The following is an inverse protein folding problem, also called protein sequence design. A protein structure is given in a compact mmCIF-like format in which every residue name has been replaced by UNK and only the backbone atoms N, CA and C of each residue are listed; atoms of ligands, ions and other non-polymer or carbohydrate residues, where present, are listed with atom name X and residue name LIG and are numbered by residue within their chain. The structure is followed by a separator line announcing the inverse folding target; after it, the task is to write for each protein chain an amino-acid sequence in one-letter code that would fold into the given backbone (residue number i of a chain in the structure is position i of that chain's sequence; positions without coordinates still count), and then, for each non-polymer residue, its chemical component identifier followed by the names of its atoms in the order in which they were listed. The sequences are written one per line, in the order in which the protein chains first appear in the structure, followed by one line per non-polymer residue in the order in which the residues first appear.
data_IF_696656446607
#
_entry.id   IF_696656446607
#
_cell.length_a   1.000
_cell.length_b   1.000
_cell.length_c   1.000
_cell.angle_alpha   90.00
_cell.angle_beta   90.00
_cell.angle_gamma   90.00
#
_symmetry.space_group_name_H-M   'P 1'
#
loop_
_entity.id
_entity.type
_entity.pdbx_description
1 polymer ?
#
# COMPACT_ATOMS: atom_id res chain seq x y z
N UNK A 1 1.77 11.53 -24.91
CA UNK A 1 0.58 12.80 -24.69
C UNK A 1 1.29 13.98 -23.51
N UNK A 2 0.81 14.81 -24.22
CA UNK A 2 1.36 16.04 -23.64
C UNK A 2 1.13 16.36 -22.31
N UNK A 3 1.78 16.48 -21.15
CA UNK A 3 1.70 16.93 -19.58
C UNK A 3 0.62 18.39 -19.72
N UNK A 4 0.82 19.20 -20.46
CA UNK A 4 0.27 20.18 -20.05
C UNK A 4 -1.45 20.33 -20.34
N UNK A 5 -2.19 19.87 -20.02
CA UNK A 5 -3.57 19.88 -20.09
C UNK A 5 -4.24 19.36 -18.74
N UNK A 6 -3.81 18.76 -17.70
CA UNK A 6 -4.18 18.60 -16.58
C UNK A 6 -5.30 19.59 -16.08
N UNK A 7 -6.14 19.76 -15.75
CA UNK A 7 -6.99 21.32 -15.54
C UNK A 7 -6.05 21.30 -14.12
N UNK A 8 -5.08 22.30 -14.14
CA UNK A 8 -4.92 22.70 -12.57
C UNK A 8 -6.19 23.18 -11.65
N UNK A 9 -5.42 23.48 -10.22
CA UNK A 9 -6.10 23.68 -9.36
C UNK A 9 -7.08 24.96 -9.30
N UNK A 10 -6.38 25.78 -10.08
CA UNK A 10 -7.52 26.74 -10.99
C UNK A 10 -8.45 26.87 -11.24
N UNK A 11 -9.11 25.45 -12.00
CA UNK A 11 -10.59 25.49 -12.04
C UNK A 11 -11.64 24.60 -11.13
N UNK A 12 -10.99 24.76 -10.03
CA UNK A 12 -11.29 23.77 -8.85
C UNK A 12 -13.01 25.10 -8.26
N UNK A 13 -13.98 24.73 -8.51
CA UNK A 13 -15.34 25.60 -8.03
C UNK A 13 -14.02 26.05 -6.27
N UNK A 14 -14.91 27.12 -6.18
CA UNK A 14 -14.25 27.87 -5.01
C UNK A 14 -14.63 26.86 -3.95
N UNK A 15 -16.09 26.52 -3.58
CA UNK A 15 -16.98 25.61 -2.61
C UNK A 15 -15.56 24.20 -2.33
N UNK A 16 -14.94 23.75 -3.19
CA UNK A 16 -14.68 22.73 -3.04
C UNK A 16 -13.52 22.93 -2.60
N UNK A 17 -12.34 24.43 -2.76
CA UNK A 17 -11.37 24.49 -2.44
C UNK A 17 -11.61 24.59 -0.67
N UNK A 18 -12.51 25.72 -0.36
CA UNK A 18 -13.16 25.69 1.19
C UNK A 18 -12.77 24.25 2.39
N UNK A 19 -13.33 23.05 1.39
CA UNK A 19 -13.46 21.37 1.63
C UNK A 19 -12.11 21.13 1.77
N UNK A 20 -11.61 21.27 0.79
CA UNK A 20 -10.11 20.73 0.89
C UNK A 20 -9.52 20.86 1.93
N UNK A 21 -9.21 22.36 2.01
CA UNK A 21 -9.00 23.38 3.19
C UNK A 21 -9.16 23.08 4.70
N UNK A 22 -10.28 22.77 4.32
CA UNK A 22 -11.15 22.02 6.10
C UNK A 22 -11.15 20.89 6.28
N UNK A 23 -10.47 19.75 5.13
CA UNK A 23 -10.23 18.12 5.15
C UNK A 23 -8.66 18.26 5.75
N UNK A 24 -7.73 19.12 4.56
CA UNK A 24 -6.50 19.29 5.62
C UNK A 24 -6.14 19.67 6.83
N UNK A 25 -6.92 20.78 7.27
CA UNK A 25 -6.87 21.23 8.57
C UNK A 25 -7.05 19.77 9.51
N UNK A 26 -8.10 19.14 9.10
CA UNK A 26 -8.48 18.42 10.11
C UNK A 26 -7.76 17.25 10.32
N UNK A 27 -6.98 16.47 9.49
CA UNK A 27 -6.02 15.61 8.93
C UNK A 27 -4.70 16.37 10.05
N UNK A 28 -4.78 17.62 9.78
CA UNK A 28 -3.31 18.14 10.16
C UNK A 28 -3.40 18.26 11.74
N UNK A 29 -5.10 18.52 12.52
CA UNK A 29 -5.09 18.98 13.46
C UNK A 29 -5.33 17.21 14.20
N UNK A 30 -5.99 16.49 13.45
CA UNK A 30 -6.10 14.89 13.74
C UNK A 30 -3.97 14.61 14.20
N UNK A 31 -3.45 14.35 12.63
CA UNK A 31 -2.21 13.99 13.41
C UNK A 31 -1.56 14.53 14.33
N UNK A 32 -1.68 16.20 14.85
CA UNK A 32 -0.69 16.55 15.62
C UNK A 32 -1.29 16.89 17.03
N UNK A 33 -2.63 16.43 16.88
CA UNK A 33 -2.89 15.42 18.10
C UNK A 33 -2.50 13.99 18.75
N UNK A 34 -2.60 13.36 17.40
CA UNK A 34 -2.00 12.30 17.80
C UNK A 34 -0.42 12.44 18.23
N UNK A 35 0.30 13.21 17.75
CA UNK A 35 1.44 13.36 17.95
C UNK A 35 1.20 13.73 19.80
N UNK A 36 0.74 15.03 19.58
CA UNK A 36 0.26 15.74 20.99
C UNK A 36 0.70 14.34 22.29
N UNK A 37 -0.80 13.80 22.41
CA UNK A 37 -1.22 12.47 22.87
C UNK A 37 0.42 11.45 23.37
N UNK A 38 0.80 11.29 21.90
CA UNK A 38 2.24 10.68 21.84
C UNK A 38 3.14 10.95 22.82
N UNK A 39 3.42 12.17 22.92
CA UNK A 39 4.11 13.66 23.83
C UNK A 39 3.92 13.40 25.32
N UNK A 40 2.48 13.40 25.25
CA UNK A 40 2.13 13.14 27.02
C UNK A 40 2.08 11.64 27.58
N UNK A 41 1.76 11.18 26.73
CA UNK A 41 2.38 9.54 27.33
C UNK A 41 3.93 9.40 27.76
N UNK A 42 4.63 9.66 26.53
CA UNK A 42 6.21 10.12 26.65
C UNK A 42 6.77 10.75 27.66
N UNK A 43 6.31 11.95 28.01
CA UNK A 43 6.34 12.86 29.16
C UNK A 43 5.93 12.21 30.52
N UNK A 44 4.90 11.73 30.86
CA UNK A 44 4.59 10.83 32.36
C UNK A 44 4.99 9.46 32.43
N UNK A 45 5.34 9.01 31.59
CA UNK A 45 5.88 7.53 31.46
C UNK A 45 7.78 7.85 32.24
N UNK A 46 8.35 9.12 31.22
CA UNK A 46 9.64 9.30 31.65
C UNK A 46 9.57 10.07 33.05
N UNK A 47 8.49 10.79 33.65
CA UNK A 47 8.10 11.38 35.08
C UNK A 47 8.12 10.41 35.65
N UNK A 48 7.36 9.30 35.43
CA UNK A 48 7.08 8.48 36.88
C UNK A 48 8.11 7.03 36.81
N UNK A 49 9.65 7.23 35.86
CA UNK A 49 10.74 6.77 36.16
C UNK A 49 10.89 5.27 35.30
N UNK A 50 9.55 5.53 34.54
CA UNK A 50 9.40 3.94 33.66
C UNK A 50 9.71 4.43 32.25
N UNK A 51 10.63 3.28 32.02
CA UNK A 51 11.23 3.43 30.13
C UNK A 51 9.78 3.85 29.36
N UNK A 52 10.20 4.32 28.53
CA UNK A 52 9.16 4.88 27.39
C UNK A 52 8.88 3.48 26.75
N UNK A 53 9.85 2.26 26.53
CA UNK A 53 9.33 1.19 25.87
C UNK A 53 8.60 0.20 26.89
N UNK A 54 8.93 0.14 28.45
CA UNK A 54 7.93 -0.20 28.96
C UNK A 54 7.10 -0.13 29.17
N UNK A 55 6.38 1.27 29.29
CA UNK A 55 5.47 1.81 29.39
C UNK A 55 4.07 1.58 28.05
N UNK A 56 4.74 1.77 27.07
CA UNK A 56 4.47 1.42 25.27
C UNK A 56 4.12 0.13 25.31
N UNK A 57 4.67 -1.28 26.19
CA UNK A 57 4.83 -2.38 26.09
C UNK A 57 3.22 -2.99 27.18
N UNK A 58 3.18 -2.03 28.30
CA UNK A 58 2.06 -2.07 29.30
C UNK A 58 0.88 -2.68 28.97
N UNK A 59 0.14 -2.28 28.07
CA UNK A 59 -0.72 -2.73 27.47
C UNK A 59 -1.00 -4.11 26.89
N UNK A 60 0.29 -4.22 26.14
CA UNK A 60 0.58 -5.58 25.62
C UNK A 60 1.18 -7.15 26.55
N UNK A 61 1.80 -6.42 28.00
CA UNK A 61 1.64 -7.21 29.00
C UNK A 61 0.67 -7.36 29.29
N UNK A 62 -0.25 -6.53 29.47
CA UNK A 62 -1.71 -6.28 30.20
C UNK A 62 -2.69 -7.39 29.17
N UNK A 63 -2.41 -7.54 28.23
CA UNK A 63 -3.33 -8.27 26.79
C UNK A 63 -4.39 -7.44 26.61
N UNK A 64 -4.00 -6.16 26.53
CA UNK A 64 -4.94 -4.93 25.93
C UNK A 64 -4.09 -5.04 24.34
N UNK A 65 -3.57 -5.46 23.78
CA UNK A 65 -3.30 -5.37 22.17
C UNK A 65 -4.15 -4.31 21.32
N UNK A 66 -4.87 -4.14 21.55
CA UNK A 66 -5.38 -3.18 20.41
C UNK A 66 -4.64 -1.80 21.16
N UNK A 67 -5.02 -1.16 22.34
CA UNK A 67 -4.03 -0.14 22.38
C UNK A 67 -2.46 0.66 22.20
N UNK A 68 -1.58 -1.02 22.60
CA UNK A 68 -0.37 -1.52 22.24
C UNK A 68 -0.22 -0.86 20.26
N UNK A 69 -1.32 -1.74 19.43
CA UNK A 69 -1.26 -1.44 18.36
C UNK A 69 -1.52 0.00 18.08
N UNK A 70 -2.46 0.47 18.13
CA UNK A 70 -2.80 2.16 17.68
C UNK A 70 -1.52 2.88 18.00
N UNK A 71 -1.32 2.60 19.64
CA UNK A 71 0.01 3.93 20.21
C UNK A 71 1.19 3.66 19.43
N UNK A 72 1.57 2.44 19.09
CA UNK A 72 3.02 2.45 18.31
C UNK A 72 3.16 2.79 16.38
N UNK A 73 1.83 2.06 15.75
CA UNK A 73 1.30 2.19 14.48
C UNK A 73 1.38 4.02 14.36
N UNK A 74 0.66 4.50 15.13
CA UNK A 74 0.61 5.96 15.44
C UNK A 74 1.55 6.69 15.46
N UNK A 75 2.62 6.80 16.05
CA UNK A 75 3.63 6.91 16.16
C UNK A 75 4.52 6.93 15.08
N UNK A 76 4.58 5.68 14.72
CA UNK A 76 5.59 5.34 13.57
C UNK A 76 5.01 6.26 12.13
N UNK A 77 4.00 6.02 11.59
CA UNK A 77 2.96 6.82 10.64
C UNK A 77 3.56 8.18 10.60
N UNK A 78 3.05 9.05 11.85
CA UNK A 78 3.43 9.96 11.86
C UNK A 78 5.08 10.80 11.81
N UNK A 79 6.01 9.81 11.64
CA UNK A 79 7.31 10.36 12.00
C UNK A 79 7.64 9.97 10.52
N UNK A 80 7.20 8.73 9.53
CA UNK A 80 7.75 8.60 8.13
C UNK A 80 6.64 9.50 7.60
N UNK A 81 5.48 10.18 8.15
CA UNK A 81 4.68 10.74 7.35
C UNK A 81 5.39 12.68 7.10
N UNK A 82 5.90 13.17 8.03
CA UNK A 82 6.82 14.26 9.08
C UNK A 82 8.00 14.08 7.78
N UNK A 83 8.76 12.96 7.55
CA UNK A 83 10.14 12.56 7.15
C UNK A 83 9.79 13.13 5.42
N UNK A 84 8.31 12.25 5.20
CA UNK A 84 8.36 12.62 3.38
C UNK A 84 7.91 13.87 3.46
N UNK A 85 7.38 14.66 3.95
CA UNK A 85 6.85 16.14 3.97
C UNK A 85 8.60 17.02 3.92
N UNK A 86 9.06 16.47 4.97
CA UNK A 86 10.33 17.55 5.58
C UNK A 86 11.03 17.07 4.13
N UNK A 87 11.27 15.46 3.40
CA UNK A 87 12.04 15.38 2.03
C UNK A 87 11.65 15.92 1.06
N UNK A 88 10.30 16.15 1.04
CA UNK A 88 9.43 17.09 -0.55
C UNK A 88 10.27 18.41 -0.05
N UNK A 89 9.77 18.75 0.88
CA UNK A 89 10.20 20.63 1.14
C UNK A 89 11.91 20.83 0.53
N UNK A 90 13.03 19.93 1.07
CA UNK A 90 14.05 19.89 0.82
C UNK A 90 14.10 19.94 -0.53
N UNK A 91 14.00 18.65 -1.29
CA UNK A 91 14.14 18.71 -2.73
C UNK A 91 12.92 19.96 -3.52
N UNK A 92 12.38 20.10 -3.46
CA UNK A 92 11.27 20.92 -3.78
C UNK A 92 12.28 22.57 -4.16
N UNK A 93 12.52 22.59 -3.01
CA UNK A 93 13.52 24.11 -2.79
C UNK A 93 14.92 23.73 -3.28
N UNK A 94 15.31 22.94 -3.05
CA UNK A 94 16.83 22.64 -4.16
C UNK A 94 16.08 22.74 -5.67
N UNK A 95 15.49 22.30 -6.17
CA UNK A 95 15.22 22.72 -7.72
C UNK A 95 14.70 23.78 -7.96
N UNK A 96 13.69 24.81 -6.72
CA UNK A 96 13.59 25.99 -7.22
C UNK A 96 14.39 26.87 -7.09
N UNK A 97 15.62 26.79 -6.33
CA UNK A 97 17.02 27.41 -6.28
C UNK A 97 17.67 27.21 -7.46
N UNK A 98 17.58 26.03 -7.74
CA UNK A 98 18.37 25.74 -9.68
C UNK A 98 17.68 26.61 -10.72
N UNK A 99 16.13 26.91 -10.40
CA UNK A 99 15.25 27.75 -11.12
C UNK A 99 15.49 28.89 -11.17
N UNK A 100 16.40 29.22 -10.39
CA UNK A 100 16.76 31.11 -10.17
C UNK A 100 15.18 31.59 -8.86
N UNK A 101 14.04 30.62 -8.75
CA UNK A 101 13.10 31.03 -8.55
C UNK A 101 12.74 31.41 -6.51
N UNK A 102 12.56 32.87 -5.90
CA UNK A 102 12.50 33.07 -4.44
C UNK A 102 11.60 32.56 -3.97
N UNK A 103 11.56 32.07 -3.04
CA UNK A 103 10.18 31.27 -2.31
C UNK A 103 9.02 32.32 -1.36
N UNK A 104 8.16 31.94 -1.19
CA UNK A 104 7.35 31.66 -0.08
C UNK A 104 6.97 31.01 0.19
N UNK A 105 7.17 30.42 1.64
CA UNK A 105 7.01 28.93 2.48
C UNK A 105 6.12 28.43 2.61
N UNK A 106 4.45 29.35 2.77
CA UNK A 106 3.34 28.99 2.54
C UNK A 106 2.71 28.70 1.17
N UNK A 107 2.72 29.75 0.54
CA UNK A 107 2.78 29.44 -0.98
C UNK A 107 3.09 27.80 -1.56
N UNK A 108 4.66 27.70 -1.18
CA UNK A 108 5.40 26.39 -1.37
C UNK A 108 4.61 25.12 -0.78
N UNK A 109 4.34 25.18 0.50
CA UNK A 109 3.34 24.43 1.21
C UNK A 109 2.32 23.85 0.41
N UNK A 110 1.26 24.68 0.29
CA UNK A 110 -0.05 25.16 -0.31
C UNK A 110 -0.17 24.15 -1.82
N UNK A 111 1.36 24.72 -2.50
CA UNK A 111 1.22 24.34 -3.88
C UNK A 111 1.91 23.16 -3.67
N UNK A 112 2.97 22.59 -3.03
CA UNK A 112 3.59 21.03 -3.08
C UNK A 112 1.76 20.16 -2.88
N UNK A 113 1.59 20.41 -1.89
CA UNK A 113 0.19 19.68 -1.13
C UNK A 113 -1.05 19.46 -2.31
N UNK A 114 -0.68 20.54 -3.26
CA UNK A 114 -2.26 20.74 -4.12
C UNK A 114 -1.75 20.25 -5.59
N UNK A 115 -0.32 20.21 -5.77
CA UNK A 115 0.06 19.88 -7.31
C UNK A 115 -0.30 18.15 -7.08
N UNK A 116 0.27 17.88 -5.82
CA UNK A 116 0.42 15.88 -6.32
C UNK A 116 -0.66 15.55 -5.21
N UNK A 117 -1.30 16.11 -4.92
CA UNK A 117 -2.67 15.60 -3.42
C UNK A 117 -3.83 16.53 -3.84
N UNK A 118 -4.50 15.85 -4.97
CA UNK A 118 -5.64 16.57 -5.30
C UNK A 118 -6.75 16.25 -3.91
N UNK A 119 -7.60 16.85 -3.84
CA UNK A 119 -8.84 17.02 -2.45
C UNK A 119 -9.74 15.32 -2.37
N UNK A 120 -9.53 14.92 -3.64
CA UNK A 120 -10.25 12.97 -3.83
C UNK A 120 -8.97 12.19 -3.23
N UNK A 121 -7.86 12.40 -3.08
CA UNK A 121 -6.54 11.97 -2.51
C UNK A 121 -7.02 11.76 -1.04
N UNK A 122 -6.92 13.17 -0.33
CA UNK A 122 -7.49 13.40 0.81
C UNK A 122 -8.30 13.15 1.57
N UNK A 123 -9.75 13.05 0.53
CA UNK A 123 -11.11 12.09 0.89
C UNK A 123 -10.47 10.51 0.83
N UNK A 124 -9.88 10.12 -0.11
CA UNK A 124 -9.45 9.01 -0.14
C UNK A 124 -8.44 8.25 1.17
N UNK A 125 -7.80 9.25 1.75
CA UNK A 125 -7.33 9.24 2.81
C UNK A 125 -7.51 9.36 4.09
N UNK A 126 -8.90 9.78 4.19
CA UNK A 126 -9.38 10.11 5.32
C UNK A 126 -10.47 8.57 5.70
N UNK A 127 -11.12 8.38 4.33
CA UNK A 127 -11.75 7.09 4.29
C UNK A 127 -11.10 5.93 4.16
N UNK A 128 -9.51 6.26 4.04
CA UNK A 128 -8.84 4.37 4.11
C UNK A 128 -8.64 4.65 5.59
N UNK A 129 -8.09 5.51 6.23
CA UNK A 129 -7.26 5.70 7.50
C UNK A 129 -8.44 5.56 8.81
N UNK A 130 -9.52 6.45 8.55
CA UNK A 130 -11.02 6.16 9.44
C UNK A 130 -11.31 4.61 9.95
N UNK A 131 -11.75 3.83 9.17
CA UNK A 131 -12.20 2.52 8.82
C UNK A 131 -10.97 1.70 9.62
N UNK A 132 -9.99 1.74 9.29
CA UNK A 132 -8.57 0.97 9.77
C UNK A 132 -8.73 0.65 11.01
N UNK A 133 -9.03 1.99 12.22
CA UNK A 133 -9.25 1.62 13.90
C UNK A 133 -10.60 0.72 13.98
N UNK A 134 -11.18 0.61 13.37
CA UNK A 134 -12.44 0.00 13.32
C UNK A 134 -12.18 -1.54 12.67
N UNK A 135 -11.92 -1.77 11.73
CA UNK A 135 -10.46 -3.03 11.26
C UNK A 135 -9.87 -3.82 11.97
N UNK A 136 -8.87 -2.80 12.81
CA UNK A 136 -8.09 -3.42 14.63
C UNK A 136 -9.18 -4.36 15.09
N UNK A 137 -9.90 -3.24 15.27
CA UNK A 137 -11.36 -4.22 16.11
C UNK A 137 -11.77 -5.60 15.75
N UNK A 138 -12.24 -5.40 14.33
CA UNK A 138 -12.69 -6.26 13.73
C UNK A 138 -11.67 -7.56 13.83
N UNK A 139 -10.22 -7.31 13.68
CA UNK A 139 -9.66 -8.54 13.55
C UNK A 139 -8.86 -9.12 14.62
N UNK A 140 -8.83 -8.21 15.66
CA UNK A 140 -8.83 -8.72 17.68
C UNK A 140 -10.36 -9.30 17.56
N UNK A 141 -11.74 -9.58 16.88
CA UNK A 141 -12.70 -9.93 17.33
C UNK A 141 -12.72 -11.26 16.71
N UNK A 142 -12.02 -11.45 15.78
CA UNK A 142 -11.65 -12.75 14.90
C UNK A 142 -10.69 -13.73 15.28
N UNK A 143 -9.75 -13.32 16.13
CA UNK A 143 -8.87 -13.93 16.78
C UNK A 143 -9.57 -14.74 17.98
N UNK A 144 -10.16 -15.01 18.87
CA UNK A 144 -10.63 -15.92 19.57
C UNK A 144 -11.19 -16.95 19.29
N UNK A 145 -12.34 -17.00 18.10
CA UNK A 145 -12.84 -17.68 17.34
C UNK A 145 -12.37 -18.60 16.53
N UNK A 146 -11.06 -17.99 15.90
CA UNK A 146 -10.55 -18.55 14.76
C UNK A 146 -9.23 -19.71 15.66
N UNK A 147 -8.75 -19.09 16.79
CA UNK A 147 -7.54 -19.65 17.29
C UNK A 147 -8.16 -20.81 18.09
N UNK A 148 -9.51 -21.18 18.32
CA UNK A 148 -9.91 -22.45 18.46
C UNK A 148 -9.76 -23.66 17.57
N UNK A 149 -9.58 -23.13 16.29
CA UNK A 149 -9.47 -23.83 15.46
C UNK A 149 -7.91 -24.38 14.29
N UNK A 150 -7.28 -23.48 15.74
CA UNK A 150 -5.69 -23.68 15.28
C UNK A 150 -5.50 -25.23 15.14
N UNK A 151 -4.42 -25.09 13.97
CA UNK A 151 -3.99 -26.84 13.63
C UNK A 151 -3.46 -27.17 14.74
N UNK A 152 -2.31 -26.29 15.37
CA UNK A 152 -0.99 -26.44 16.18
C UNK A 152 -0.78 -24.82 17.08
N UNK A 153 -0.24 -25.03 17.89
CA UNK A 153 0.28 -23.94 18.50
C UNK A 153 1.67 -23.36 18.09
N UNK A 154 2.99 -22.65 17.60
CA UNK A 154 3.76 -22.48 17.67
C UNK A 154 4.79 -21.90 19.00
N UNK A 155 3.77 -21.59 19.64
CA UNK A 155 4.13 -20.83 21.30
C UNK A 155 5.47 -19.74 20.73
N UNK A 156 5.74 -19.29 22.33
CA UNK A 156 6.54 -18.14 22.33
C UNK A 156 8.29 -18.45 21.89
N UNK A 157 8.84 -19.13 20.29
CA UNK A 157 10.13 -19.39 20.52
C UNK A 157 11.26 -18.78 20.06
N UNK A 158 12.12 -18.40 19.74
CA UNK A 158 12.78 -17.44 18.52
C UNK A 158 12.50 -17.74 17.44
N UNK A 159 12.53 -19.04 16.50
CA UNK A 159 12.05 -19.65 15.43
C UNK A 159 10.61 -19.67 15.02
N UNK A 160 9.80 -19.32 16.35
CA UNK A 160 8.63 -19.15 15.79
C UNK A 160 7.88 -18.01 15.62
N UNK A 161 8.94 -17.09 15.23
CA UNK A 161 8.94 -15.62 15.21
C UNK A 161 9.31 -15.65 13.55
N UNK A 162 10.13 -16.71 13.30
CA UNK A 162 10.37 -16.87 11.40
C UNK A 162 9.20 -17.00 10.63
N UNK A 163 8.99 -17.95 11.52
CA UNK A 163 7.40 -19.38 11.20
C UNK A 163 6.38 -18.09 10.92
N UNK A 164 6.13 -16.89 12.02
CA UNK A 164 4.93 -16.10 12.13
C UNK A 164 5.01 -14.79 10.94
N UNK A 165 6.07 -14.13 10.98
CA UNK A 165 6.33 -14.12 9.36
C UNK A 165 6.50 -14.12 8.26
N UNK A 166 6.76 -15.47 8.12
CA UNK A 166 6.45 -16.36 6.93
C UNK A 166 5.46 -16.24 6.49
N UNK A 167 4.13 -16.75 7.84
CA UNK A 167 2.84 -17.01 7.64
C UNK A 167 2.23 -15.56 7.17
N UNK A 168 2.75 -14.37 8.36
CA UNK A 168 2.12 -12.87 7.59
C UNK A 168 2.20 -12.80 6.64
N UNK A 169 3.60 -12.75 5.81
CA UNK A 169 3.73 -12.27 4.34
C UNK A 169 2.71 -13.36 3.71
N UNK A 170 2.24 -14.82 3.81
CA UNK A 170 1.50 -15.36 3.01
C UNK A 170 0.35 -15.17 2.74
N UNK A 171 -0.30 -14.23 4.34
CA UNK A 171 -1.42 -14.06 4.10
C UNK A 171 -1.76 -12.39 3.30
N UNK A 172 -0.53 -11.50 3.63
CA UNK A 172 -0.68 -10.23 2.78
C UNK A 172 -0.62 -10.60 1.56
N UNK A 173 0.25 -11.82 0.86
CA UNK A 173 0.39 -12.15 -0.33
C UNK A 173 -0.96 -12.89 -0.73
N UNK A 174 -1.59 -13.26 -0.01
CA UNK A 174 -2.96 -14.06 -0.43
C UNK A 174 -4.06 -13.07 -0.59
N UNK A 175 -4.50 -12.15 0.29
CA UNK A 175 -5.35 -11.04 0.15
C UNK A 175 -5.02 -9.79 -0.69
N UNK A 176 -3.74 -10.12 -0.84
CA UNK A 176 -3.58 -8.39 -1.74
C UNK A 176 -3.44 -8.88 -3.59
N UNK A 177 -3.23 -10.46 -4.00
CA UNK A 177 -3.47 -11.12 -4.86
C UNK A 177 -4.83 -11.65 -5.17
N UNK A 178 -5.53 -11.47 -4.27
CA UNK A 178 -7.24 -11.90 -4.32
C UNK A 178 -7.73 -10.09 -5.25
N UNK A 179 -6.91 -9.22 -4.19
CA UNK A 179 -7.33 -7.97 -4.36
C UNK A 179 -7.48 -7.43 -6.03
N UNK A 180 -6.65 -8.30 -6.91
CA UNK A 180 -5.79 -7.99 -7.96
C UNK A 180 -6.84 -8.72 -8.90
N UNK A 181 -6.77 -9.82 -8.61
CA UNK A 181 -7.65 -10.99 -9.19
C UNK A 181 -8.95 -11.17 -9.28
N UNK A 182 -9.42 -10.90 -8.25
CA UNK A 182 -10.89 -10.76 -8.77
C UNK A 182 -11.47 -9.23 -8.91
N UNK A 183 -12.62 -9.08 -9.44
CA UNK A 183 -12.95 -7.62 -9.88
C UNK A 183 -13.43 -6.86 -9.14
N UNK A 184 -14.12 -7.53 -7.82
CA UNK A 184 -14.96 -7.20 -7.11
C UNK A 184 -14.27 -6.92 -6.10
N UNK A 185 -13.10 -7.61 -5.75
CA UNK A 185 -12.13 -7.36 -4.94
C UNK A 185 -11.44 -5.96 -4.89
N UNK A 186 -10.79 -5.75 -6.33
CA UNK A 186 -10.30 -4.66 -7.24
C UNK A 186 -11.32 -3.20 -7.42
N UNK A 187 -11.99 -3.56 -7.00
CA UNK A 187 -12.91 -2.22 -6.78
C UNK A 187 -13.06 -1.80 -5.42
N UNK A 188 -12.01 -2.69 -4.55
CA UNK A 188 -11.92 -2.12 -2.74
C UNK A 188 -10.71 -1.89 -3.08
N UNK A 189 -9.47 -2.47 -3.90
CA UNK A 189 -7.93 -2.05 -3.99
C UNK A 189 -7.92 -1.07 -4.99
N UNK A 190 -8.26 -0.86 -6.03
CA UNK A 190 -8.30 0.29 -7.53
C UNK A 190 -7.77 1.55 -6.65
N UNK A 191 -8.77 2.28 -5.58
CA UNK A 191 -8.39 3.36 -4.89
C UNK A 191 -6.84 3.73 -4.66
N UNK A 192 -6.03 2.84 -4.12
CA UNK A 192 -4.58 2.35 -3.60
C UNK A 192 -3.94 2.89 -5.24
N UNK A 193 -4.22 2.16 -6.13
CA UNK A 193 -3.52 2.14 -7.65
C UNK A 193 -3.70 3.77 -8.39
N UNK A 194 -4.87 4.24 -8.00
CA UNK A 194 -5.26 5.04 -8.74
C UNK A 194 -4.69 6.70 -9.02
N UNK A 195 -3.49 6.67 -7.79
CA UNK A 195 -2.63 7.85 -7.52
C UNK A 195 -1.87 7.66 -8.69
N UNK A 196 -1.64 8.96 -9.71
CA UNK A 196 -0.58 9.14 -10.59
C UNK A 196 1.22 9.25 -10.28
N UNK A 197 1.22 9.27 -9.01
CA UNK A 197 2.48 9.24 -8.27
C UNK A 197 2.81 8.76 -6.84
N UNK A 198 3.77 8.26 -6.61
CA UNK A 198 4.16 7.50 -5.34
C UNK A 198 4.75 8.32 -4.84
N UNK A 199 4.05 8.23 -3.39
CA UNK A 199 5.06 8.66 -2.06
C UNK A 199 3.94 7.96 -0.78
N UNK A 200 4.69 7.80 0.35
CA UNK A 200 4.13 7.35 1.25
C UNK A 200 3.28 7.25 1.65
N UNK A 201 2.41 8.65 1.65
CA UNK A 201 0.91 8.83 2.21
C UNK A 201 0.14 7.89 1.00
N UNK A 202 0.32 7.10 -0.44
CA UNK A 202 -0.19 6.50 -0.89
C UNK A 202 -0.47 5.46 -0.24
N UNK A 203 0.40 4.57 0.56
CA UNK A 203 0.01 3.59 1.67
C UNK A 203 -1.80 3.63 2.44
N UNK A 204 -1.74 5.09 2.67
CA UNK A 204 -3.15 5.40 3.61
C UNK A 204 -4.11 4.86 2.68
N UNK A 205 -3.76 5.47 1.16
CA UNK A 205 -5.36 5.92 0.41
C UNK A 205 -6.06 4.43 -0.16
N UNK A 206 -7.06 3.95 0.68
CA UNK A 206 -7.97 2.56 0.06
C UNK A 206 -9.07 3.12 0.14
N UNK A 207 -10.04 1.96 -0.26
CA UNK A 207 -11.71 1.99 0.34
C UNK A 207 -11.93 1.40 1.45
N UNK A 208 -12.76 2.27 1.99
CA UNK A 208 -13.17 1.97 3.56
C UNK A 208 -13.65 0.90 4.03
N UNK A 209 -13.96 0.06 2.80
CA UNK A 209 -14.51 -1.32 2.89
C UNK A 209 -12.89 -2.50 2.68
N UNK A 210 -12.23 -2.14 2.44
CA UNK A 210 -10.99 -3.09 2.26
C UNK A 210 -10.13 -3.54 3.03
N UNK A 211 -9.87 -3.12 4.18
CA UNK A 211 -9.48 -3.58 5.86
C UNK A 211 -10.40 -4.52 5.96
N UNK A 212 -11.65 -4.62 6.15
CA UNK A 212 -12.62 -5.48 6.81
C UNK A 212 -12.08 -6.96 5.66
N UNK A 213 -12.10 -6.91 4.50
CA UNK A 213 -11.79 -7.92 3.21
C UNK A 213 -10.14 -8.58 3.96
N UNK A 214 -9.38 -7.29 4.13
CA UNK A 214 -8.16 -8.01 4.88
C UNK A 214 -8.16 -8.69 5.79
N UNK A 215 -8.80 -8.45 7.60
CA UNK A 215 -8.93 -8.60 8.43
C UNK A 215 -9.90 -10.01 8.00
N UNK A 216 -10.75 -10.42 7.52
CA UNK A 216 -11.08 -11.67 6.92
C UNK A 216 -10.52 -12.82 6.10
N UNK A 217 -9.52 -12.69 5.95
CA UNK A 217 -8.88 -13.62 5.21
C UNK A 217 -7.77 -13.31 6.35
N UNK A 218 -6.83 -12.36 6.80
CA UNK A 218 -5.42 -12.95 7.60
C UNK A 218 -5.65 -13.07 8.81
N UNK A 219 -6.63 -12.77 9.51
CA UNK A 219 -7.07 -13.37 11.12
C UNK A 219 -7.52 -15.10 11.09
N UNK A 220 -8.69 -14.73 10.34
CA UNK A 220 -8.66 -16.71 10.35
C UNK A 220 -7.03 -17.49 9.86
N UNK A 221 -6.58 -17.26 8.53
CA UNK A 221 -5.55 -17.80 8.12
C UNK A 221 -4.63 -17.88 9.05
N UNK A 222 -4.24 -16.82 9.93
CA UNK A 222 -2.93 -17.17 10.68
C UNK A 222 -3.12 -17.54 12.05
N UNK A 223 -4.63 -17.30 12.71
CA UNK A 223 -4.84 -18.22 13.96
C UNK A 223 -4.97 -19.71 13.60
N UNK A 224 -5.53 -19.94 12.02
CA UNK A 224 -5.61 -21.82 12.43
C UNK A 224 -4.08 -22.07 11.73
N UNK A 225 -2.94 -21.56 10.92
CA UNK A 225 -1.85 -22.04 11.41
C UNK A 225 -1.28 -21.45 12.61
N UNK A 226 -1.99 -20.96 13.67
CA UNK A 226 -0.90 -21.43 14.67
C UNK A 226 -0.26 -20.42 14.89
N UNK A 227 -0.41 -18.92 14.44
CA UNK A 227 0.43 -17.90 14.76
C UNK A 227 -0.19 -17.37 16.10
N UNK A 228 0.77 -17.14 17.26
CA UNK A 228 0.41 -16.89 18.51
C UNK A 228 -0.32 -15.07 18.17
N UNK A 229 -1.30 -14.46 19.13
CA UNK A 229 -1.58 -13.37 18.70
C UNK A 229 -0.40 -12.23 19.11
N UNK A 230 0.03 -12.54 20.38
CA UNK A 230 0.91 -11.29 20.82
C UNK A 230 2.46 -11.02 19.53
N UNK A 231 2.30 -12.40 19.05
CA UNK A 231 3.21 -11.82 17.63
C UNK A 231 2.54 -11.08 16.59
N UNK A 232 1.32 -11.03 16.24
CA UNK A 232 0.55 -10.54 15.27
C UNK A 232 1.30 -8.50 15.69
N UNK A 233 0.43 -8.05 16.83
CA UNK A 233 1.12 -6.84 17.25
C UNK A 233 2.42 -6.44 17.04
N UNK A 234 3.64 -6.69 17.51
CA UNK A 234 4.81 -6.69 16.63
C UNK A 234 5.11 -6.83 15.03
N UNK A 235 4.31 -7.57 14.27
CA UNK A 235 4.34 -8.40 13.36
C UNK A 235 3.29 -6.85 12.42
N UNK A 236 2.36 -6.57 12.99
CA UNK A 236 1.35 -5.48 12.26
C UNK A 236 1.81 -4.17 12.68
N UNK A 237 3.01 -3.96 13.55
CA UNK A 237 3.49 -2.40 13.68
C UNK A 237 4.63 -2.40 12.70
N UNK A 238 5.86 -3.60 12.24
CA UNK A 238 6.62 -3.97 11.88
C UNK A 238 6.24 -3.54 9.95
N UNK A 239 4.75 -4.09 9.98
CA UNK A 239 4.31 -4.18 8.01
C UNK A 239 3.63 -3.05 8.16
N UNK A 240 3.15 -2.40 9.00
CA UNK A 240 2.60 -0.52 8.72
C UNK A 240 3.62 -0.07 8.30
N UNK A 241 5.08 -0.08 9.75
CA UNK A 241 6.41 0.99 9.30
C UNK A 241 6.87 0.47 7.54
N UNK A 242 6.88 -0.69 7.41
CA UNK A 242 7.71 -0.98 6.56
C UNK A 242 6.70 -0.87 5.14
N UNK A 243 5.67 -1.35 5.01
CA UNK A 243 4.65 -0.67 4.45
C UNK A 243 4.31 0.45 3.59
N UNK A 244 4.46 1.62 4.67
CA UNK A 244 4.20 2.84 4.31
C UNK A 244 6.14 3.23 3.46
N UNK A 245 6.98 2.66 4.22
CA UNK A 245 8.34 3.06 3.55
C UNK A 245 8.72 2.73 2.11
N UNK A 246 7.81 1.28 1.95
CA UNK A 246 7.90 0.75 0.28
C UNK A 246 7.22 1.38 -0.75
N UNK A 247 6.49 2.32 -0.21
CA UNK A 247 6.03 3.72 -0.95
C UNK A 247 7.10 4.85 -1.32
N UNK A 248 7.78 4.73 -1.33
CA UNK A 248 8.49 5.79 -0.81
C UNK A 248 9.04 5.92 -2.62
N UNK A 249 8.65 7.36 -2.98
CA UNK A 249 9.06 7.30 -4.77
C UNK A 249 9.80 8.02 -4.91
N UNK A 250 10.29 7.98 -6.31
CA UNK A 250 11.59 8.49 -6.57
C UNK A 250 12.27 9.49 -6.25
N UNK A 251 11.43 10.61 -5.49
CA UNK A 251 12.30 11.85 -5.13
C UNK A 251 12.56 11.66 -3.89
N UNK A 252 11.99 10.64 -3.26
CA UNK A 252 12.54 10.18 -1.84
C UNK A 252 13.62 9.26 -1.70
N UNK A 253 13.65 8.58 -2.94
CA UNK A 253 14.35 7.37 -3.35
C UNK A 253 14.64 6.96 -4.69
N UNK A 254 15.77 7.64 -5.20
CA UNK A 254 15.97 7.48 -6.72
C UNK A 254 16.02 6.31 -7.61
N UNK A 255 16.66 5.39 -6.75
CA UNK A 255 16.71 3.49 -7.35
C UNK A 255 15.43 3.06 -6.27
N UNK A 256 15.52 3.26 -5.29
CA UNK A 256 14.74 2.37 -4.21
C UNK A 256 15.38 1.11 -4.33
N UNK A 257 16.37 0.78 -4.92
CA UNK A 257 16.50 -0.73 -4.46
C UNK A 257 17.44 -1.26 -3.68
N UNK A 258 17.81 -0.54 -2.91
CA UNK A 258 19.13 -0.68 -0.86
C UNK A 258 20.01 -1.88 -1.93
N UNK A 259 20.54 -1.76 -2.71
CA UNK A 259 21.86 -2.88 -3.11
C UNK A 259 21.10 -4.42 -2.41
N UNK A 260 22.01 -5.06 -1.96
CA UNK A 260 21.71 -6.66 -1.39
C UNK A 260 19.89 -6.65 -0.82
N UNK A 261 19.85 -5.94 0.33
CA UNK A 261 18.33 -5.51 0.90
C UNK A 261 17.53 -6.53 0.00
N UNK A 262 17.21 -6.02 -1.35
CA UNK A 262 16.10 -6.22 -2.44
C UNK A 262 16.01 -8.13 -2.33
N UNK A 263 17.39 -9.26 -2.17
CA UNK A 263 17.00 -9.97 -2.06
C UNK A 263 16.32 -10.92 -1.12
N UNK A 264 16.32 -10.05 0.12
CA UNK A 264 15.27 -10.46 1.53
C UNK A 264 14.30 -9.49 1.60
N UNK A 265 13.97 -8.75 0.82
CA UNK A 265 13.31 -7.37 1.38
C UNK A 265 12.75 -7.15 0.15
N UNK A 266 11.16 -6.45 0.25
CA UNK A 266 10.55 -5.97 -0.65
C UNK A 266 11.07 -4.65 0.06
N UNK A 267 11.66 -4.00 -1.44
CA UNK A 267 12.21 -2.09 -1.43
C UNK A 267 11.22 -1.74 -2.47
N UNK A 268 10.89 -0.33 -2.16
CA UNK A 268 10.46 0.40 -2.60
C UNK A 268 10.58 0.46 -4.49
N UNK A 269 11.45 -0.17 -4.89
CA UNK A 269 11.63 -0.85 -6.30
C UNK A 269 10.66 -1.78 -6.62
N UNK A 270 10.09 -2.75 -6.14
CA UNK A 270 9.66 -4.11 -6.11
C UNK A 270 8.35 -3.29 -5.85
N UNK A 271 7.34 -2.26 -4.69
CA UNK A 271 6.69 -1.84 -4.75
C UNK A 271 6.33 -1.04 -6.01
N UNK A 272 7.35 -0.02 -6.39
CA UNK A 272 6.76 0.78 -7.39
C UNK A 272 6.37 0.09 -8.73
N UNK A 273 7.18 -0.75 -8.99
CA UNK A 273 6.80 -2.03 -9.93
C UNK A 273 5.19 -1.99 -9.96
N UNK A 274 5.09 -2.44 -8.84
CA UNK A 274 3.68 -3.60 -8.18
C UNK A 274 2.50 -2.43 -8.21
N UNK A 275 2.80 -1.17 -8.03
CA UNK A 275 1.91 0.05 -8.44
C UNK A 275 2.06 0.61 -9.93
N UNK A 276 2.95 0.10 -11.06
CA UNK A 276 2.89 0.49 -12.45
C UNK A 276 1.58 -0.19 -13.44
N UNK A 277 1.02 0.81 -13.75
CA UNK A 277 0.31 0.07 -14.90
C UNK A 277 0.66 -0.33 -15.89
N UNK A 278 1.88 -0.44 -16.41
CA UNK A 278 2.79 -0.78 -17.47
C UNK A 278 2.26 -2.49 -17.75
N UNK A 279 2.09 -2.93 -19.21
CA UNK A 279 1.84 -3.94 -18.88
C UNK A 279 2.92 -5.11 -18.67
N UNK A 280 3.74 -4.82 -18.84
CA UNK A 280 5.45 -6.11 -17.83
C UNK A 280 4.78 -5.72 -16.12
N UNK A 281 4.50 -5.08 -16.01
CA UNK A 281 4.59 -4.83 -14.06
C UNK A 281 3.29 -5.12 -13.56
N UNK A 282 1.97 -5.15 -14.62
CA UNK A 282 0.76 -5.11 -13.82
C UNK A 282 0.70 -6.64 -13.11
N UNK A 283 -0.29 -6.80 -11.98
CA UNK A 283 -0.26 -7.93 -12.13
C UNK A 283 1.27 -8.76 -10.59
N UNK A 284 2.20 -8.28 -10.66
CA UNK A 284 3.32 -7.89 -9.63
C UNK A 284 3.60 -7.99 -8.34
N UNK A 285 4.26 -8.57 -7.58
CA UNK A 285 4.78 -7.99 -6.22
C UNK A 285 4.12 -8.15 -5.61
N UNK A 286 2.87 -8.93 -4.52
CA UNK A 286 2.30 -8.98 -3.98
C UNK A 286 2.30 -9.49 -2.74
N UNK A 287 4.12 -9.62 -2.40
CA UNK A 287 4.24 -9.39 -0.87
C UNK A 287 4.72 -8.08 -0.01
N UNK A 288 4.14 -7.53 1.14
CA UNK A 288 4.88 -6.53 1.46
C UNK A 288 6.23 -6.53 2.25
N UNK A 289 6.67 -7.69 2.59
CA UNK A 289 7.81 -8.12 3.42
C UNK A 289 9.08 -8.33 2.74
N UNK A 290 8.91 -9.85 2.92
CA UNK A 290 9.88 -10.34 1.99
C UNK A 290 9.03 -11.19 0.68
N UNK A 291 10.25 -11.10 -0.69
CA UNK A 291 9.94 -11.44 -1.76
C UNK A 291 9.49 -12.63 -2.27
N UNK A 292 10.17 -13.57 -1.26
CA UNK A 292 9.94 -15.37 -1.14
C UNK A 292 8.39 -15.51 -1.32
N UNK A 293 7.25 -15.53 -1.19
CA UNK A 293 5.82 -15.70 -1.55
C UNK A 293 5.89 -15.45 -3.36
N UNK A 294 6.29 -14.43 -3.59
CA UNK A 294 6.32 -13.18 -4.95
C UNK A 294 7.16 -14.35 -6.04
N UNK A 295 8.35 -14.71 -5.40
CA UNK A 295 9.31 -15.99 -5.72
C UNK A 295 8.63 -17.33 -5.97
N UNK A 296 7.75 -17.30 -5.09
CA UNK A 296 7.63 -19.24 -4.95
C UNK A 296 6.22 -19.35 -5.77
N UNK A 297 5.50 -18.09 -6.17
CA UNK A 297 4.40 -18.63 -6.96
C UNK A 297 4.61 -17.22 -8.10
N UNK A 298 5.58 -17.15 -8.41
CA UNK A 298 6.15 -16.65 -9.72
C UNK A 298 5.74 -14.98 -10.27
N UNK A 299 5.21 -14.63 -9.45
CA UNK A 299 4.91 -13.25 -9.31
C UNK A 299 5.84 -11.87 -9.20
N UNK A 300 6.92 -12.18 -8.52
CA UNK A 300 8.20 -11.59 -8.09
C UNK A 300 8.51 -10.79 -9.80
N UNK A 301 8.46 -9.33 -10.11
CA UNK A 301 9.34 -9.00 -11.16
C UNK A 301 10.29 -7.26 -10.99
N UNK A 302 11.44 -7.90 -10.54
CA UNK A 302 11.79 -6.46 -9.93
C UNK A 302 11.98 -5.48 -11.66
N UNK A 303 12.02 -4.02 -11.01
CA UNK A 303 12.34 -2.95 -11.92
C UNK A 303 13.38 -3.06 -12.90
N UNK A 304 13.05 -2.90 -14.42
CA UNK A 304 13.62 -2.68 -15.80
C UNK A 304 14.11 -1.44 -15.64
N UNK A 305 15.40 -0.94 -15.98
CA UNK A 305 15.77 0.21 -16.35
C UNK A 305 15.11 0.67 -17.54
N UNK A 306 15.06 -0.26 -18.41
CA UNK A 306 14.31 0.10 -19.96
C UNK A 306 13.31 0.04 -20.26
N UNK A 307 12.23 0.00 -19.01
CA UNK A 307 10.83 0.41 -18.93
C UNK A 307 10.62 1.61 -18.05
N UNK A 308 10.41 2.83 -18.40
CA UNK A 308 9.91 3.62 -17.56
C UNK A 308 9.03 3.32 -16.86
N UNK A 309 8.53 3.49 -15.23
CA UNK A 309 7.52 3.35 -14.28
C UNK A 309 6.74 4.27 -15.51
N UNK A 310 4.90 3.80 -15.14
CA UNK A 310 3.78 4.71 -15.36
C UNK A 310 2.44 4.61 -14.21
N UNK A 311 2.38 5.12 -13.38
CA UNK A 311 1.05 5.18 -11.78
C UNK A 311 0.17 4.87 -12.34
N UNK A 312 -0.99 4.68 -11.68
CA UNK A 312 -2.65 5.15 -12.04
C UNK A 312 -2.60 3.57 -12.41
N UNK A 313 -4.47 3.42 -12.68
CA UNK A 313 -4.97 2.09 -13.07
C UNK A 313 -4.94 2.03 -14.68
N UNK A 314 -5.34 1.57 -15.26
CA UNK A 314 -5.21 1.13 -16.82
C UNK A 314 -6.48 1.88 -17.56
N UNK A 315 -7.57 2.04 -17.00
CA UNK A 315 -8.23 2.94 -17.63
C UNK A 315 -7.89 4.47 -17.10
N UNK A 316 -8.35 5.60 -18.40
CA UNK A 316 -8.53 6.87 -18.11
C UNK A 316 -9.53 7.18 -16.42
N UNK A 317 -9.10 7.69 -15.87
CA UNK A 317 -9.77 8.36 -14.42
C UNK A 317 -9.30 9.71 -14.84
N UNK A 318 -10.93 10.22 -13.87
CA UNK A 318 -10.15 11.77 -13.49
C UNK A 318 -10.04 12.14 -12.22
N UNK A 319 -8.60 12.16 -11.74
CA UNK A 319 -8.11 11.59 -10.73
C UNK A 319 -8.80 13.19 -10.03
N UNK A 320 -9.37 14.38 -10.46
CA UNK A 320 -9.89 15.75 -9.82
C UNK A 320 -11.52 15.12 -9.38
N UNK A 321 -12.27 14.20 -9.80
CA UNK A 321 -13.63 13.83 -9.40
C UNK A 321 -13.27 12.57 -8.29
N UNK A 322 -13.98 12.87 -7.25
CA UNK A 322 -13.67 12.11 -5.85
C UNK A 322 -15.00 10.63 -6.14
N UNK A 323 -15.76 11.39 -7.09
CA UNK A 323 -16.80 10.00 -7.49
C UNK A 323 -16.09 9.11 -8.35
N UNK A 324 -15.39 9.64 -9.73
CA UNK A 324 -14.17 8.36 -10.42
C UNK A 324 -13.32 7.70 -10.09
N UNK A 325 -12.39 8.70 -8.76
CA UNK A 325 -11.11 8.15 -8.34
C UNK A 325 -11.53 6.49 -7.60
N UNK A 326 -12.34 7.45 -6.09
CA UNK A 326 -13.05 6.56 -5.45
C UNK A 326 -13.93 5.39 -5.63
N UNK A 327 -14.56 5.50 -6.66
CA UNK A 327 -15.91 4.96 -6.87
C UNK A 327 -16.58 4.33 -8.31
N UNK A 328 -15.15 4.56 -9.20
CA UNK A 328 -15.19 4.63 -10.52
C UNK A 328 -15.07 2.87 -10.65
N UNK A 329 -14.53 2.10 -10.52
CA UNK A 329 -14.38 0.72 -10.74
C UNK A 329 -15.55 -0.12 -10.55
N UNK A 330 -16.03 0.94 -8.66
CA UNK A 330 -17.72 -0.12 -8.43
C UNK A 330 -18.69 -0.02 -9.47
N UNK A 331 -18.65 1.35 -10.04
CA UNK A 331 -19.69 1.78 -11.01
C UNK A 331 -19.83 1.53 -12.11
N UNK A 332 -18.08 1.02 -12.47
CA UNK A 332 -18.04 0.31 -14.15
C UNK A 332 -18.84 -1.30 -13.92
N UNK A 333 -18.49 -1.81 -12.82
CA UNK A 333 -18.64 -3.48 -12.39
C UNK A 333 -20.23 -3.30 -12.43
N UNK A 334 -20.60 -2.63 -11.33
CA UNK A 334 -22.29 -2.28 -11.31
C UNK A 334 -23.17 -2.34 -12.71
N UNK A 335 -22.46 -1.25 -13.42
CA UNK A 335 -22.88 -1.09 -15.05
C UNK A 335 -22.93 -2.68 -15.55
N UNK A 336 -21.41 -3.03 -15.75
CA UNK A 336 -21.07 -4.31 -16.47
C UNK A 336 -22.42 -5.79 -15.58
N UNK A 337 -22.58 -5.42 -14.61
CA UNK A 337 -23.78 -6.90 -14.06
C UNK A 337 -24.84 -6.29 -14.32
N UNK A 338 -25.38 -5.15 -14.36
CA UNK A 338 -26.58 -4.60 -15.04
C UNK A 338 -26.78 -4.63 -16.36
N UNK A 339 -26.22 -4.79 -17.17
CA UNK A 339 -26.03 -5.16 -18.76
C UNK A 339 -25.84 -6.89 -19.05
N UNK A 340 -25.34 -7.16 -18.44
CA UNK A 340 -25.17 -8.76 -18.89
C UNK A 340 -26.39 -9.54 -19.47
N UNK A 341 -26.32 -10.65 -20.01
CA UNK A 341 -27.52 -11.21 -20.70
C UNK A 341 -27.65 -12.14 -19.90
N UNK A 342 -26.68 -12.37 -18.56
CA UNK A 342 -27.63 -14.18 -18.44
C UNK A 342 -27.11 -13.76 -17.05
N UNK A 343 -27.64 -14.86 -15.45
CA UNK A 343 -26.89 -14.63 -14.40
C UNK A 343 -25.22 -15.33 -14.61
N UNK A 344 -24.73 -15.84 -15.49
CA UNK A 344 -23.76 -16.65 -15.07
C UNK A 344 -22.36 -15.75 -15.53
N UNK A 345 -22.88 -14.70 -16.37
CA UNK A 345 -21.87 -13.61 -17.13
C UNK A 345 -22.03 -12.33 -15.84
N UNK A 346 -22.84 -12.13 -15.10
CA UNK A 346 -23.43 -11.27 -14.02
C UNK A 346 -22.18 -11.95 -13.04
N UNK A 347 -21.97 -12.54 -12.92
CA UNK A 347 -21.46 -13.23 -11.71
C UNK A 347 -19.97 -13.72 -12.54
N UNK A 348 -19.73 -13.84 -13.49
CA UNK A 348 -18.16 -13.56 -14.16
C UNK A 348 -17.74 -12.58 -13.96
N UNK A 349 -18.58 -11.48 -14.26
CA UNK A 349 -18.18 -9.76 -14.06
C UNK A 349 -17.51 -9.57 -12.74
N UNK A 350 -18.32 -10.18 -11.68
CA UNK A 350 -17.98 -9.79 -10.17
C UNK A 350 -16.33 -10.92 -10.17
N UNK A 351 -16.59 -11.51 -10.24
CA UNK A 351 -15.66 -13.19 -9.62
C UNK A 351 -14.15 -13.15 -10.82
N UNK A 352 -14.30 -13.02 -11.96
CA UNK A 352 -13.20 -13.26 -12.70
C UNK A 352 -12.29 -11.81 -12.80
N UNK A 353 -10.87 -11.50 -13.50
CA UNK A 353 -10.04 -10.83 -13.31
C UNK A 353 -10.97 -9.45 -13.35
N UNK A 354 -10.09 -8.25 -13.19
CA UNK A 354 -10.47 -6.81 -13.93
C UNK A 354 -10.20 -6.87 -15.52
N UNK A 355 -10.70 -5.88 -15.91
CA UNK A 355 -10.48 -6.23 -17.62
C UNK A 355 -11.16 -7.23 -18.63
N UNK A 356 -11.48 -8.33 -17.35
CA UNK A 356 -12.29 -9.52 -18.60
C UNK A 356 -13.55 -9.25 -18.57
N UNK A 357 -14.19 -9.79 -19.87
CA UNK A 357 -15.18 -9.36 -20.80
C UNK A 357 -15.54 -10.82 -21.42
N UNK A 358 -16.62 -11.58 -21.78
CA UNK A 358 -17.01 -12.54 -22.59
C UNK A 358 -16.27 -12.19 -24.39
N UNK A 359 -16.08 -13.53 -24.47
CA UNK A 359 -15.10 -13.59 -25.86
C UNK A 359 -13.82 -12.82 -26.26
N UNK A 360 -13.62 -12.41 -27.06
CA UNK A 360 -12.35 -11.77 -27.12
C UNK A 360 -11.79 -11.02 -27.00
N UNK A 361 -12.77 -9.96 -25.84
CA UNK A 361 -12.83 -8.84 -25.90
C UNK A 361 -11.82 -8.68 -24.06
N UNK A 362 -11.42 -9.29 -23.78
CA UNK A 362 -10.72 -9.39 -22.68
C UNK A 362 -9.46 -8.72 -22.53
N UNK A 363 -9.07 -7.74 -21.97
CA UNK A 363 -7.93 -6.87 -21.58
C UNK A 363 -7.61 -7.03 -20.13
N UNK A 364 -7.09 -7.89 -19.54
CA UNK A 364 -6.92 -8.80 -18.19
C UNK A 364 -5.31 -8.38 -18.50
N UNK A 365 -4.68 -8.21 -16.85
CA UNK A 365 -3.58 -7.34 -16.68
C UNK A 365 -2.27 -9.26 -17.31
N UNK A 366 -3.46 -10.19 -17.08
CA UNK A 366 -2.51 -11.40 -17.77
C UNK A 366 -2.54 -11.31 -19.25
N UNK A 367 -3.73 -11.09 -19.79
CA UNK A 367 -3.31 -11.09 -21.58
C UNK A 367 -2.38 -9.84 -22.29
N UNK A 368 -2.47 -8.42 -21.46
CA UNK A 368 -1.63 -7.49 -21.92
C UNK A 368 -0.54 -7.27 -21.59
N UNK A 369 -0.47 -8.32 -20.43
CA UNK A 369 0.90 -9.03 -20.35
C UNK A 369 1.73 -9.78 -21.20
N UNK A 370 1.22 -10.47 -21.60
CA UNK A 370 1.13 -11.68 -22.73
C UNK A 370 1.47 -10.89 -23.74
N UNK A 371 0.68 -10.18 -23.91
CA UNK A 371 0.89 -9.43 -25.70
C UNK A 371 2.42 -8.81 -25.96
N UNK A 372 2.03 -8.42 -24.39
CA UNK A 372 3.46 -6.87 -24.51
C UNK A 372 4.87 -7.72 -24.51
N UNK A 373 4.54 -9.32 -23.78
CA UNK A 373 6.31 -10.06 -24.04
C UNK A 373 6.44 -10.75 -25.04
N UNK A 374 5.17 -11.36 -25.61
CA UNK A 374 5.27 -11.36 -27.14
C UNK A 374 5.64 -10.39 -27.96
N UNK A 375 5.77 -9.44 -27.82
CA UNK A 375 6.26 -7.93 -28.56
C UNK A 375 7.64 -7.78 -28.73
N UNK A 376 8.01 -7.64 -27.14
CA UNK A 376 9.09 -7.58 -26.47
C UNK A 376 9.69 -8.97 -25.42
N UNK A 377 10.25 -10.39 -26.24
CA UNK A 377 10.90 -11.11 -26.03
C UNK A 377 12.18 -11.07 -24.87
N UNK A 378 12.67 -9.91 -24.78
CA UNK A 378 13.64 -9.85 -24.45
C UNK A 378 13.68 -9.56 -23.05
N UNK A 379 12.67 -8.95 -23.07
CA UNK A 379 12.12 -9.08 -21.46
C UNK A 379 11.60 -9.17 -20.56
N UNK A 380 11.34 -10.69 -21.19
CA UNK A 380 10.70 -12.16 -20.56
C UNK A 380 11.39 -12.31 -19.24
N UNK A 381 10.76 -12.64 -17.95
CA UNK A 381 11.03 -13.22 -16.72
C UNK A 381 12.06 -14.29 -16.91
N UNK A 382 12.96 -14.22 -17.00
CA UNK A 382 13.97 -15.57 -16.39
C UNK A 382 13.72 -16.41 -15.41
N UNK A 383 13.14 -17.51 -15.88
CA UNK A 383 13.03 -18.54 -14.77
C UNK A 383 13.74 -18.32 -13.61
N UNK A 384 13.23 -18.75 -12.39
CA UNK A 384 14.05 -18.76 -10.84
C UNK A 384 15.87 -18.80 -10.84
N UNK A 385 16.01 -19.93 -11.64
CA UNK A 385 17.44 -20.01 -11.69
C UNK A 385 18.23 -19.16 -12.44
N UNK A 386 17.48 -18.71 -13.85
CA UNK A 386 18.11 -17.80 -14.65
C UNK A 386 18.37 -16.30 -13.89
N UNK A 387 17.61 -16.13 -13.03
CA UNK A 387 17.26 -15.01 -12.12
C UNK A 387 18.27 -14.83 -10.96
N UNK A 388 18.70 -16.07 -10.36
CA UNK A 388 19.10 -16.26 -9.50
C UNK A 388 20.76 -15.89 -10.09
N UNK A 389 21.27 -16.54 -10.90
CA UNK A 389 22.42 -16.39 -12.42
C UNK A 389 22.51 -14.87 -12.80
N UNK A 390 21.64 -13.89 -12.57
CA UNK A 390 21.70 -12.65 -12.89
C UNK A 390 21.87 -11.62 -11.75
N UNK A 391 21.88 -12.41 -10.39
CA UNK A 391 21.68 -11.62 -9.13
C UNK A 391 23.07 -11.79 -8.38
N UNK A 392 23.54 -13.08 -8.65
CA UNK A 392 24.98 -13.40 -7.90
C UNK A 392 25.79 -13.22 -8.89
N UNK A 393 26.68 -12.67 -7.92
CA UNK A 393 28.51 -12.22 -8.89
C UNK A 393 28.46 -13.39 -9.44
N UNK A 394 29.11 -13.74 -10.69
CA UNK A 394 29.70 -14.53 -11.51
C UNK A 394 30.72 -15.44 -10.49
N UNK A 395 31.07 -14.97 -9.44
CA UNK A 395 31.93 -15.83 -8.78
C UNK A 395 31.50 -16.71 -8.01
N UNK A 396 30.12 -16.54 -7.48
CA UNK A 396 29.40 -17.53 -6.66
C UNK A 396 28.77 -18.48 -7.22
N UNK A 397 28.71 -18.58 -8.91
CA UNK A 397 27.90 -19.54 -9.37
C UNK A 397 29.48 -20.65 -10.32
N UNK A 398 30.52 -20.36 -9.96
CA UNK A 398 31.47 -20.84 -10.15
C UNK A 398 32.14 -21.96 -9.14
N UNK A 399 31.56 -21.39 -7.48
CA UNK A 399 32.43 -22.63 -6.68
C UNK A 399 31.31 -23.39 -6.23
#
# INVERSE_FOLDING_TARGET
MNQSNVPGWRNTPPLWRHIEALLFAGVFVYTTWGLAVGLVHYARATAAGEGFITDLLKPFNDGNYHDSVLAVVGLLITLLTLWELLRFFVTQASEERAQGRGPGMAARLFKATALEYQPTFFAGLLLGLLPRLIVIDVFWLLVPHFQQLALFRVGYHWYSWLYALLMWDLSMWIWHYGAHKVRVLWCLHSPHHAPQNLNMTVAWVHFFAEGYYSALVQAPLLMVLGVEPGMLVVLMAFEVTWGTFIHAGERSFRTGRFGPARFVLITPSYHRVHHARNPLYMDTNFCSLLPFWDWMFGTLQPLRDEVKIEYGITRDINVTSFVDFYFGELLLLARDVSRAPDWRTRLAYVVMPPGWAPGDDSHTAASERRDFLSEHPELRPVGPRALMARLLPRRVLEA
#
